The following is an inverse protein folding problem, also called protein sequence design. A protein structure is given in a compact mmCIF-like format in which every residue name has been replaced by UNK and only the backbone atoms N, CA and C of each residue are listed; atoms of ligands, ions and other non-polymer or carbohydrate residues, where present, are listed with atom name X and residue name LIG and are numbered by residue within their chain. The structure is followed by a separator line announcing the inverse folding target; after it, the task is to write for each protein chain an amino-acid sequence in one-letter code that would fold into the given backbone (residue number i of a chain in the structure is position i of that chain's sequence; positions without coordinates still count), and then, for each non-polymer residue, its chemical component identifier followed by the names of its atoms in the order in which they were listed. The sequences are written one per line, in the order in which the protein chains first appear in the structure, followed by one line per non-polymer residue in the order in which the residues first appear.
data_IF_452920227547
#
_entry.id   IF_452920227547
#
_cell.length_a   1.000
_cell.length_b   1.000
_cell.length_c   1.000
_cell.angle_alpha   90.00
_cell.angle_beta   90.00
_cell.angle_gamma   90.00
#
_symmetry.space_group_name_H-M   'P 1'
#
loop_
_entity.id
_entity.type
_entity.pdbx_description
1 polymer ?
#
# COMPACT_ATOMS: atom_id res chain seq x y z
N UNK A 1 66.75 51.32 19.24
CA UNK A 1 66.54 49.78 19.02
C UNK A 1 65.03 49.61 19.19
N UNK A 2 63.89 49.84 18.21
CA UNK A 2 62.86 49.74 18.78
C UNK A 2 62.39 48.50 17.52
N UNK A 3 61.93 47.39 17.68
CA UNK A 3 61.51 46.06 17.76
C UNK A 3 59.95 46.51 16.83
N UNK A 4 59.61 46.06 15.82
CA UNK A 4 58.20 46.35 15.42
C UNK A 4 57.12 45.29 16.28
N UNK A 5 55.70 45.94 16.45
CA UNK A 5 55.00 44.37 17.46
C UNK A 5 54.46 43.72 16.05
N UNK A 6 54.02 42.61 16.33
CA UNK A 6 53.55 41.83 14.98
C UNK A 6 52.06 42.19 15.26
N UNK A 7 51.30 42.17 13.63
CA UNK A 7 49.96 42.67 13.75
C UNK A 7 49.12 41.41 14.07
N UNK A 8 48.16 41.64 14.86
CA UNK A 8 47.57 40.87 15.57
C UNK A 8 46.46 40.05 15.19
N UNK A 9 46.59 38.72 14.55
CA UNK A 9 45.61 37.81 13.59
C UNK A 9 44.75 37.45 14.74
N UNK A 10 44.20 37.68 15.65
CA UNK A 10 42.94 37.51 16.64
C UNK A 10 41.61 37.93 15.95
N UNK A 11 41.51 38.68 15.31
CA UNK A 11 40.04 39.53 14.90
C UNK A 11 39.43 39.02 13.59
N UNK A 12 40.35 38.02 12.85
CA UNK A 12 40.09 37.36 11.66
C UNK A 12 39.81 36.05 11.97
N UNK A 13 39.93 35.69 12.95
CA UNK A 13 39.89 34.16 13.16
C UNK A 13 38.31 33.92 14.14
N UNK A 14 37.97 35.31 14.68
CA UNK A 14 36.54 35.04 15.43
C UNK A 14 35.38 35.51 14.56
N UNK A 15 35.93 36.23 13.36
CA UNK A 15 34.54 35.92 12.42
C UNK A 15 34.44 35.11 11.30
N UNK A 16 35.13 34.08 10.87
CA UNK A 16 35.12 32.87 10.50
C UNK A 16 34.49 31.93 10.75
N UNK A 17 34.75 31.54 12.47
CA UNK A 17 34.14 30.67 13.34
C UNK A 17 32.57 30.44 12.89
N UNK A 18 31.86 31.48 13.33
CA UNK A 18 30.69 31.62 13.47
C UNK A 18 29.89 31.04 12.27
N UNK A 19 30.29 32.23 10.97
CA UNK A 19 29.50 31.57 9.95
C UNK A 19 29.83 29.84 9.61
N UNK A 20 31.00 29.53 9.29
CA UNK A 20 31.36 28.14 9.29
C UNK A 20 30.56 26.93 10.40
N UNK A 21 30.73 27.48 11.31
CA UNK A 21 29.22 26.61 12.38
C UNK A 21 27.93 26.64 11.98
N UNK A 22 27.44 27.62 11.20
CA UNK A 22 25.92 27.99 11.05
C UNK A 22 25.70 27.01 9.89
N UNK A 23 27.19 27.17 8.61
CA UNK A 23 27.17 25.74 7.65
C UNK A 23 27.58 24.64 8.03
N UNK A 24 28.39 24.23 8.74
CA UNK A 24 28.48 22.54 9.08
C UNK A 24 27.09 22.47 9.79
N UNK A 25 26.23 23.20 10.59
CA UNK A 25 24.76 22.98 11.08
C UNK A 25 24.33 22.48 9.83
N UNK A 26 23.91 23.14 9.43
CA UNK A 26 23.13 23.22 7.55
C UNK A 26 23.35 22.47 6.95
N UNK A 27 24.80 22.15 6.84
CA UNK A 27 25.02 20.65 6.08
C UNK A 27 24.24 19.34 6.83
N UNK A 28 24.76 19.15 8.05
CA UNK A 28 24.50 18.03 9.30
C UNK A 28 22.91 17.92 8.99
N UNK A 29 22.09 19.08 8.96
CA UNK A 29 20.56 18.96 8.78
C UNK A 29 20.19 18.28 7.30
N UNK A 30 21.06 18.72 6.45
CA UNK A 30 20.38 18.22 4.76
C UNK A 30 21.00 16.97 4.77
N UNK A 31 21.75 16.96 5.98
CA UNK A 31 22.32 15.20 5.96
C UNK A 31 21.77 14.43 6.52
N UNK A 32 20.72 14.57 7.71
CA UNK A 32 19.96 13.72 8.24
C UNK A 32 18.65 13.80 7.56
N UNK A 33 18.44 14.67 6.67
CA UNK A 33 16.99 14.53 6.03
C UNK A 33 17.39 13.85 4.78
N UNK A 34 18.23 13.96 4.19
CA UNK A 34 18.51 12.77 3.50
C UNK A 34 18.64 11.57 3.54
N UNK A 35 19.23 11.25 5.26
CA UNK A 35 18.88 10.01 5.88
C UNK A 35 17.56 9.37 5.85
N UNK A 36 16.79 10.68 6.48
CA UNK A 36 15.26 9.91 6.69
C UNK A 36 14.42 9.41 5.83
N UNK A 37 14.67 10.29 4.46
CA UNK A 37 14.29 9.92 3.41
C UNK A 37 14.89 8.86 2.69
N UNK A 38 15.81 8.03 2.30
CA UNK A 38 16.38 6.82 2.12
C UNK A 38 16.10 5.91 3.47
N UNK A 39 15.72 6.18 4.71
CA UNK A 39 14.90 5.35 5.65
C UNK A 39 13.84 4.85 5.25
N UNK A 40 13.36 6.36 4.94
CA UNK A 40 11.68 5.47 4.75
C UNK A 40 11.77 4.93 3.24
N UNK A 41 12.67 5.43 1.97
CA UNK A 41 12.46 4.62 0.77
C UNK A 41 13.11 3.14 1.26
N UNK A 42 13.75 2.97 1.93
CA UNK A 42 14.26 1.37 2.42
C UNK A 42 12.91 0.80 3.13
N UNK A 43 12.07 1.35 3.89
CA UNK A 43 10.88 0.65 4.56
C UNK A 43 10.13 1.02 3.50
N UNK A 44 9.70 1.93 2.89
CA UNK A 44 8.85 1.14 1.46
C UNK A 44 9.08 0.03 0.77
N UNK A 45 10.47 -0.15 0.40
CA UNK A 45 10.35 -0.67 -0.69
C UNK A 45 10.90 -2.56 0.20
N UNK A 46 11.04 -2.36 1.67
CA UNK A 46 10.52 -3.46 2.10
C UNK A 46 9.33 -4.03 2.08
N UNK A 47 8.63 -3.20 2.76
CA UNK A 47 7.31 -3.31 2.64
C UNK A 47 6.30 -3.54 1.35
N UNK A 48 6.79 -3.00 0.38
CA UNK A 48 6.60 -3.45 -0.76
C UNK A 48 6.78 -5.07 -1.50
N UNK A 49 8.25 -5.07 -1.10
CA UNK A 49 8.15 -6.05 -1.27
C UNK A 49 7.62 -7.67 -0.69
N UNK A 50 7.18 -7.03 0.74
CA UNK A 50 6.77 -8.12 1.42
C UNK A 50 5.11 -7.98 0.83
N UNK A 51 4.42 -6.77 0.47
CA UNK A 51 3.43 -7.20 -0.14
C UNK A 51 2.98 -8.06 -1.19
N UNK A 52 3.82 -7.54 -2.04
CA UNK A 52 4.13 -7.66 -3.38
C UNK A 52 4.81 -9.76 -3.10
N UNK A 53 5.63 -10.28 -2.40
CA UNK A 53 5.48 -11.76 -2.00
C UNK A 53 4.05 -12.32 -1.70
N UNK A 54 3.33 -11.74 -0.75
CA UNK A 54 2.23 -11.99 -0.35
C UNK A 54 0.76 -12.05 -1.28
N UNK A 55 0.64 -11.00 -2.14
CA UNK A 55 0.09 -10.65 -3.52
C UNK A 55 0.48 -11.80 -4.62
N UNK A 56 1.51 -12.04 -5.02
CA UNK A 56 2.13 -13.64 -5.42
C UNK A 56 1.49 -14.82 -4.95
N UNK A 57 1.84 -15.30 -3.82
CA UNK A 57 1.47 -16.20 -3.22
C UNK A 57 -0.33 -16.08 -3.25
N UNK A 58 -0.94 -15.45 -2.77
CA UNK A 58 -2.06 -15.46 -3.08
C UNK A 58 -2.81 -15.87 -4.39
N UNK A 59 -1.73 -14.74 -5.01
CA UNK A 59 -2.50 -14.49 -6.65
C UNK A 59 -2.01 -16.25 -7.10
N UNK A 60 -0.79 -16.79 -6.89
CA UNK A 60 -0.99 -18.38 -6.95
C UNK A 60 -1.58 -19.11 -6.63
N UNK A 61 -1.97 -19.19 -4.71
CA UNK A 61 -3.00 -19.81 -4.66
C UNK A 61 -4.10 -19.91 -4.69
N UNK A 62 -4.76 -19.07 -5.40
CA UNK A 62 -6.16 -18.91 -6.29
C UNK A 62 -5.90 -19.32 -7.57
N UNK A 63 -5.09 -18.86 -8.34
CA UNK A 63 -4.84 -19.88 -9.67
C UNK A 63 -4.99 -21.60 -9.84
N UNK A 64 -4.50 -22.05 -8.69
CA UNK A 64 -3.64 -23.45 -8.28
C UNK A 64 -5.08 -24.05 -7.45
N UNK A 65 -5.55 -23.15 -6.63
CA UNK A 65 -7.13 -23.49 -6.13
C UNK A 65 -8.46 -23.95 -7.59
N UNK A 66 -7.87 -22.89 -8.32
CA UNK A 66 -8.66 -22.62 -9.76
C UNK A 66 -8.64 -24.11 -10.21
N UNK A 67 -7.41 -24.36 -10.65
CA UNK A 67 -7.30 -25.88 -11.24
C UNK A 67 -7.39 -26.74 -10.45
N UNK A 68 -7.34 -26.99 -9.23
CA UNK A 68 -7.78 -28.43 -8.39
C UNK A 68 -9.07 -28.13 -8.30
N UNK A 69 -10.20 -27.39 -8.09
CA UNK A 69 -11.42 -27.14 -8.40
C UNK A 69 -11.76 -27.86 -10.19
N UNK A 70 -11.28 -27.11 -11.51
CA UNK A 70 -11.51 -28.45 -12.59
C UNK A 70 -11.07 -29.43 -12.47
N UNK A 71 -10.18 -29.53 -11.87
CA UNK A 71 -9.90 -31.33 -12.23
C UNK A 71 -10.61 -31.92 -11.26
N UNK A 72 -11.15 -31.62 -10.10
CA UNK A 72 -12.04 -32.50 -9.28
C UNK A 72 -13.46 -32.04 -9.97
N UNK A 73 -13.81 -31.44 -11.04
CA UNK A 73 -15.10 -31.15 -11.63
C UNK A 73 -14.80 -32.29 -12.76
N UNK A 74 -13.82 -32.72 -13.38
CA UNK A 74 -13.78 -33.77 -14.17
C UNK A 74 -13.34 -35.02 -13.41
N UNK A 75 -13.29 -35.52 -12.52
CA UNK A 75 -13.00 -36.63 -11.69
C UNK A 75 -14.14 -36.87 -11.44
N UNK A 76 -15.24 -35.48 -10.78
CA UNK A 76 -16.53 -35.89 -10.23
C UNK A 76 -17.40 -36.17 -11.82
N UNK A 77 -17.32 -35.75 -12.43
CA UNK A 77 -17.70 -36.30 -13.77
C UNK A 77 -17.35 -37.93 -14.09
N UNK A 78 -16.35 -38.04 -14.72
CA UNK A 78 -15.36 -39.20 -14.72
C UNK A 78 -16.02 -40.58 -13.64
N UNK A 79 -15.78 -40.31 -12.32
CA UNK A 79 -16.69 -40.89 -11.12
C UNK A 79 -17.91 -41.52 -11.10
N UNK A 80 -18.81 -40.13 -11.81
CA UNK A 80 -20.28 -40.57 -12.02
C UNK A 80 -20.53 -41.37 -13.19
N UNK A 81 -19.83 -41.13 -14.52
CA UNK A 81 -19.74 -42.02 -15.31
C UNK A 81 -19.64 -43.21 -15.55
N UNK A 82 -19.13 -43.96 -14.40
CA UNK A 82 -19.41 -45.04 -14.22
C UNK A 82 -20.39 -46.02 -13.78
N UNK A 83 -21.16 -45.06 -13.41
CA UNK A 83 -22.45 -45.47 -13.18
C UNK A 83 -23.53 -45.21 -13.87
N UNK A 84 -23.51 -44.02 -14.25
CA UNK A 84 -24.52 -43.16 -15.19
C UNK A 84 -23.60 -42.91 -16.31
N UNK A 85 -24.40 -42.37 -17.69
CA UNK A 85 -23.94 -41.77 -18.84
C UNK A 85 -23.33 -40.53 -18.73
N UNK A 86 -22.39 -40.41 -19.23
CA UNK A 86 -21.24 -39.15 -19.16
C UNK A 86 -22.42 -37.95 -18.94
N UNK A 87 -23.26 -37.69 -20.58
CA UNK A 87 -24.06 -36.49 -20.02
C UNK A 87 -24.91 -36.31 -18.73
N UNK A 88 -25.19 -37.51 -18.48
CA UNK A 88 -26.12 -37.11 -17.06
C UNK A 88 -25.23 -36.64 -15.76
N UNK A 89 -23.94 -36.97 -15.74
CA UNK A 89 -22.82 -37.04 -14.64
C UNK A 89 -22.38 -35.40 -14.91
N UNK A 90 -22.24 -35.71 -16.21
CA UNK A 90 -21.85 -33.50 -16.72
C UNK A 90 -23.15 -32.75 -16.45
N UNK A 91 -24.49 -32.59 -16.43
CA UNK A 91 -25.30 -32.05 -16.25
C UNK A 91 -25.26 -32.29 -14.57
N UNK A 92 -25.35 -33.31 -13.68
CA UNK A 92 -25.16 -33.20 -12.25
C UNK A 92 -24.29 -31.99 -11.78
N UNK A 93 -22.61 -32.42 -11.89
CA UNK A 93 -21.97 -31.63 -11.84
C UNK A 93 -22.12 -30.13 -11.97
N UNK A 94 -22.72 -29.71 -13.17
CA UNK A 94 -23.05 -28.44 -14.03
C UNK A 94 -24.40 -27.31 -12.97
N UNK A 95 -25.03 -28.60 -12.60
CA UNK A 95 -26.21 -28.28 -11.32
C UNK A 95 -25.52 -27.93 -9.97
N UNK A 96 -24.67 -28.50 -9.67
CA UNK A 96 -24.23 -28.07 -8.54
C UNK A 96 -23.13 -27.03 -8.54
N UNK A 97 -22.53 -27.10 -9.64
CA UNK A 97 -21.60 -25.33 -10.63
C UNK A 97 -23.29 -24.44 -10.01
N UNK A 98 -23.72 -24.33 -10.69
CA UNK A 98 -25.07 -23.68 -10.67
C UNK A 98 -25.16 -23.31 -9.93
N UNK A 99 -25.81 -23.87 -8.81
CA UNK A 99 -25.92 -23.87 -6.97
C UNK A 99 -25.18 -22.58 -6.49
N UNK A 100 -23.80 -23.14 -6.58
CA UNK A 100 -22.66 -22.68 -5.97
C UNK A 100 -22.57 -20.69 -6.83
N UNK A 101 -22.68 -20.43 -8.19
CA UNK A 101 -22.98 -19.38 -8.78
C UNK A 101 -23.99 -18.55 -8.45
N UNK A 102 -25.13 -19.44 -8.06
CA UNK A 102 -26.23 -18.43 -7.67
C UNK A 102 -26.19 -18.14 -5.67
N UNK A 103 -25.51 -19.00 -5.46
CA UNK A 103 -25.38 -17.89 -4.11
C UNK A 103 -24.35 -17.13 -3.70
N UNK A 104 -23.21 -17.05 -4.06
CA UNK A 104 -22.20 -16.31 -4.66
C UNK A 104 -23.10 -15.38 -5.40
N UNK A 105 -23.59 -15.02 -6.37
CA UNK A 105 -24.33 -14.14 -7.04
C UNK A 105 -25.34 -13.36 -6.01
N UNK A 106 -26.25 -13.67 -5.62
CA UNK A 106 -27.24 -13.38 -3.82
C UNK A 106 -26.26 -12.73 -2.74
N UNK A 107 -25.32 -13.66 -2.52
CA UNK A 107 -24.26 -13.01 -1.62
C UNK A 107 -23.16 -12.04 -1.91
N UNK A 108 -22.96 -11.76 -3.15
CA UNK A 108 -22.01 -10.82 -3.54
C UNK A 108 -22.76 -9.64 -4.08
N UNK A 109 -23.60 -9.89 -4.55
CA UNK A 109 -24.88 -8.86 -4.75
C UNK A 109 -25.14 -8.00 -3.45
N UNK A 110 -25.75 -8.11 -2.20
CA UNK A 110 -26.52 -8.47 -1.22
C UNK A 110 -24.92 -7.15 -0.25
N UNK A 111 -23.95 -7.63 -0.46
CA UNK A 111 -22.53 -7.24 0.28
C UNK A 111 -22.55 -5.68 -0.62
N UNK A 112 -22.66 -5.88 -1.78
CA UNK A 112 -22.24 -4.51 -2.55
C UNK A 112 -23.37 -3.59 -1.81
N UNK A 113 -24.65 -3.89 -1.90
CA UNK A 113 -25.43 -2.97 -1.19
C UNK A 113 -25.23 -2.29 0.15
N UNK A 114 -24.04 -2.86 0.70
CA UNK A 114 -24.23 -2.12 1.95
C UNK A 114 -22.59 -1.56 2.16
N UNK A 115 -22.26 -1.69 0.91
CA UNK A 115 -20.91 -0.72 0.50
C UNK A 115 -21.66 0.45 0.23
N UNK A 116 -21.22 1.82 1.20
CA UNK A 116 -21.19 3.18 1.09
C UNK A 116 -19.94 3.44 0.45
N UNK A 117 -19.79 3.99 -0.36
CA UNK A 117 -19.00 4.54 -1.66
C UNK A 117 -18.75 6.51 -1.09
N UNK A 118 -19.54 6.84 -0.67
CA UNK A 118 -19.10 8.05 0.14
C UNK A 118 -18.58 7.81 0.93
N UNK A 119 -17.24 8.62 1.42
CA UNK A 119 -16.80 8.47 3.00
C UNK A 119 -17.52 10.13 3.21
N UNK A 120 -18.47 9.64 4.21
CA UNK A 120 -19.81 10.86 4.18
C UNK A 120 -18.95 11.70 5.29
N UNK A 121 -18.40 11.07 6.55
CA UNK A 121 -17.70 11.95 7.52
C UNK A 121 -16.34 12.38 6.34
N UNK A 122 -15.45 12.00 5.88
CA UNK A 122 -14.54 13.33 5.01
C UNK A 122 -15.39 13.61 4.25
N UNK A 123 -16.47 13.71 3.60
CA UNK A 123 -16.81 15.02 3.06
C UNK A 123 -17.61 15.98 3.96
N UNK A 124 -17.74 15.99 4.61
CA UNK A 124 -18.61 16.66 6.17
C UNK A 124 -17.39 17.31 6.51
N UNK A 125 -16.51 16.73 6.81
CA UNK A 125 -15.50 17.82 7.82
C UNK A 125 -14.54 18.03 6.26
N UNK A 126 -14.19 18.17 5.25
CA UNK A 126 -13.67 18.78 4.27
C UNK A 126 -15.22 20.01 4.29
N UNK A 127 -16.15 19.83 3.90
CA UNK A 127 -17.31 20.84 3.73
C UNK A 127 -17.25 22.17 4.82
N UNK A 128 -17.05 21.38 6.22
CA UNK A 128 -16.67 22.66 7.55
C UNK A 128 -15.38 23.19 7.49
N UNK A 129 -14.40 22.40 7.06
CA UNK A 129 -12.95 23.46 6.27
C UNK A 129 -13.05 24.09 5.38
N UNK A 130 -13.67 23.79 4.50
CA UNK A 130 -14.28 25.28 3.65
C UNK A 130 -15.30 26.01 3.39
N UNK A 131 -16.19 25.47 4.75
CA UNK A 131 -17.36 26.84 5.15
C UNK A 131 -16.25 27.71 6.18
N UNK A 132 -15.57 27.15 7.01
CA UNK A 132 -14.74 28.10 7.83
C UNK A 132 -13.79 28.97 6.92
N UNK A 133 -13.12 28.69 5.88
CA UNK A 133 -12.81 29.31 5.44
C UNK A 133 -13.13 30.33 4.39
N UNK A 134 -14.41 30.52 4.15
CA UNK A 134 -15.56 30.91 3.44
C UNK A 134 -16.02 32.10 4.48
N UNK A 135 -16.34 31.77 5.53
CA UNK A 135 -16.41 33.21 6.64
C UNK A 135 -15.77 32.28 8.03
N UNK A 136 -14.27 33.15 7.86
CA UNK A 136 -13.59 33.28 9.24
C UNK A 136 -14.32 34.14 10.25
N UNK A 137 -15.39 33.81 10.67
CA UNK A 137 -15.56 34.60 11.82
C UNK A 137 -14.82 34.88 13.06
N UNK A 138 -13.98 36.09 13.46
CA UNK A 138 -13.48 36.13 14.31
C UNK A 138 -14.15 37.10 15.22
#
# INVERSE_FOLDING_TARGET
MTTPYPPDHSDRAERTSIGELIGNISDDLSQLFRQEVELAKAEIKQEATKAGKAAGMLGGAGFAGYLAVLLLSLAAVYGLDAVMPAGWAALIVAAVWGIVAAVLYVTGKNRLKTVDPMPRRTVDTIKEDAQWLKNPTG
#
